data_IF_834098486214
#
_entry.id   IF_834098486214
#
_cell.length_a   1.000
_cell.length_b   1.000
_cell.length_c   1.000
_cell.angle_alpha   90.00
_cell.angle_beta   90.00
_cell.angle_gamma   90.00
#
_symmetry.space_group_name_H-M   'P 1'
#
loop_
_entity.id
_entity.type
_entity.pdbx_description
1 polymer ?
#
# COMPACT_ATOMS: atom_id res chain seq x y z
N UNK A 1 -6.09 27.53 -21.44
CA UNK A 1 -6.22 29.27 -21.88
C UNK A 1 -7.85 29.16 -21.19
N UNK A 2 -7.49 30.44 -20.48
CA UNK A 2 -9.08 31.09 -19.78
C UNK A 2 -9.48 31.81 -20.75
N UNK A 3 -10.82 31.85 -21.06
CA UNK A 3 -11.72 32.92 -22.15
C UNK A 3 -12.49 33.52 -20.74
N UNK A 4 -12.75 34.84 -21.30
CA UNK A 4 -14.01 35.61 -20.40
C UNK A 4 -15.14 35.90 -21.33
N UNK A 5 -16.05 35.32 -21.33
CA UNK A 5 -16.96 35.07 -22.45
C UNK A 5 -18.26 36.62 -22.16
N UNK A 6 -18.21 37.65 -22.74
CA UNK A 6 -19.86 38.65 -22.97
C UNK A 6 -21.16 37.72 -24.04
N UNK A 7 -21.89 37.60 -23.22
CA UNK A 7 -23.24 36.71 -23.79
C UNK A 7 -23.77 37.68 -25.01
N UNK A 8 -24.14 39.06 -24.24
CA UNK A 8 -24.54 40.40 -24.57
C UNK A 8 -24.17 40.60 -26.37
N UNK A 9 -22.55 40.64 -26.03
CA UNK A 9 -21.92 40.83 -27.52
C UNK A 9 -21.45 39.74 -27.88
N UNK A 10 -21.35 38.77 -27.57
CA UNK A 10 -20.71 37.48 -28.41
C UNK A 10 -19.40 37.39 -28.58
N UNK A 11 -18.72 38.36 -27.31
CA UNK A 11 -17.08 38.34 -27.82
C UNK A 11 -16.74 37.34 -26.74
N UNK A 12 -15.34 36.88 -26.85
CA UNK A 12 -14.10 36.24 -26.13
C UNK A 12 -13.18 37.37 -25.77
N UNK A 13 -12.74 37.38 -24.72
CA UNK A 13 -11.51 37.58 -24.18
C UNK A 13 -10.81 36.68 -23.37
N UNK A 14 -9.72 36.61 -23.72
CA UNK A 14 -8.56 35.92 -23.12
C UNK A 14 -7.42 36.19 -22.04
N UNK A 15 -7.92 36.08 -21.20
CA UNK A 15 -7.91 36.32 -19.73
C UNK A 15 -5.96 35.90 -19.60
N UNK A 16 -5.17 37.02 -19.31
CA UNK A 16 -4.37 36.41 -19.29
C UNK A 16 -3.36 35.73 -17.76
N UNK A 17 -2.79 34.25 -17.71
CA UNK A 17 -2.27 33.64 -16.29
C UNK A 17 -1.33 34.36 -16.05
N UNK A 18 -1.51 34.31 -14.52
CA UNK A 18 -0.74 35.35 -13.86
C UNK A 18 0.60 34.00 -13.23
N UNK A 19 1.49 34.61 -12.41
CA UNK A 19 2.16 33.72 -11.68
C UNK A 19 1.60 34.32 -10.16
N UNK A 20 2.08 33.08 -9.27
CA UNK A 20 1.46 32.87 -7.71
C UNK A 20 2.16 34.94 -7.14
N UNK A 21 3.37 34.88 -7.34
CA UNK A 21 4.28 36.05 -6.96
C UNK A 21 3.63 37.16 -7.98
N UNK A 22 3.13 37.49 -8.98
CA UNK A 22 2.56 38.27 -9.40
C UNK A 22 0.82 39.31 -8.51
N UNK A 23 0.42 38.16 -7.76
CA UNK A 23 -0.79 38.09 -7.09
C UNK A 23 -0.49 38.13 -5.64
N UNK A 24 1.12 38.42 -5.51
CA UNK A 24 1.11 38.69 -3.82
C UNK A 24 1.65 37.57 -2.89
N UNK A 25 0.73 36.14 -3.73
CA UNK A 25 0.98 35.01 -3.06
C UNK A 25 2.37 34.07 -2.90
N UNK A 26 2.19 33.90 -1.51
CA UNK A 26 3.92 32.94 -1.04
C UNK A 26 3.26 31.49 -1.38
N UNK A 27 3.86 30.29 -0.70
CA UNK A 27 3.92 28.99 -0.39
C UNK A 27 2.91 28.69 0.92
N UNK A 28 3.02 29.84 1.61
CA UNK A 28 2.30 29.74 2.60
C UNK A 28 0.25 29.76 2.53
N UNK A 29 0.76 31.19 1.50
CA UNK A 29 -0.49 31.23 1.09
C UNK A 29 -1.60 30.52 0.53
N UNK A 30 -0.60 29.37 -0.36
CA UNK A 30 -1.51 28.05 -1.33
C UNK A 30 -1.71 27.33 0.00
N UNK A 31 -0.88 27.20 0.28
CA UNK A 31 -0.95 25.87 1.91
C UNK A 31 -2.06 26.61 2.47
N UNK A 32 -2.52 27.43 2.91
CA UNK A 32 -3.55 27.67 3.53
C UNK A 32 -5.10 27.86 3.01
N UNK A 33 -4.69 28.23 1.60
CA UNK A 33 -5.81 27.80 0.96
C UNK A 33 -6.40 26.65 0.51
N UNK A 34 -5.29 25.45 0.35
CA UNK A 34 -5.87 23.65 0.01
C UNK A 34 -5.65 23.67 1.43
N UNK A 35 -5.54 23.82 2.49
CA UNK A 35 -5.62 23.85 3.43
C UNK A 35 -7.42 23.81 3.95
N UNK A 36 -7.57 24.98 3.78
CA UNK A 36 -9.32 25.34 3.84
C UNK A 36 -10.20 24.88 3.02
N UNK A 37 -9.80 24.09 1.91
CA UNK A 37 -10.21 23.48 1.21
C UNK A 37 -9.73 22.45 -0.04
N UNK A 38 -9.28 21.43 0.96
CA UNK A 38 -8.71 20.26 0.48
C UNK A 38 -9.47 19.70 -0.81
N UNK A 39 -10.39 19.37 -1.13
CA UNK A 39 -11.26 19.29 -2.43
C UNK A 39 -10.82 19.86 -3.52
N UNK A 40 -10.02 21.17 -3.15
CA UNK A 40 -9.31 21.94 -4.78
C UNK A 40 -8.41 20.59 -5.26
N UNK A 41 -8.27 19.94 -4.69
CA UNK A 41 -7.19 18.78 -5.03
C UNK A 41 -7.97 17.56 -6.08
N UNK A 42 -9.08 17.48 -6.09
CA UNK A 42 -10.06 16.93 -6.53
C UNK A 42 -10.67 15.44 -6.04
N UNK A 43 -10.39 15.33 -4.66
CA UNK A 43 -10.61 14.28 -3.84
C UNK A 43 -11.17 14.76 -2.56
N UNK A 44 -11.68 13.90 -1.52
CA UNK A 44 -11.43 14.06 -0.07
C UNK A 44 -10.68 13.87 0.50
N UNK A 45 -9.98 14.73 1.42
CA UNK A 45 -8.84 14.53 2.26
C UNK A 45 -8.96 15.34 3.20
N UNK A 46 -8.56 14.51 4.53
CA UNK A 46 -8.48 15.04 6.29
C UNK A 46 -7.03 15.59 6.42
N UNK A 47 -6.77 17.24 6.46
CA UNK A 47 -5.80 17.11 6.31
C UNK A 47 -5.51 17.58 8.45
N UNK A 48 -4.20 16.39 8.49
CA UNK A 48 -3.59 15.96 9.85
C UNK A 48 -2.97 17.21 10.23
N UNK A 49 -1.94 17.62 9.62
CA UNK A 49 -1.27 19.07 10.07
C UNK A 49 -0.20 19.59 9.00
N UNK A 50 -0.21 21.11 8.94
CA UNK A 50 0.47 21.96 8.42
C UNK A 50 1.82 22.23 8.69
N UNK A 51 2.81 21.79 7.70
CA UNK A 51 4.18 21.95 8.28
C UNK A 51 4.95 20.68 9.01
N UNK A 52 4.35 19.98 8.68
CA UNK A 52 4.39 18.63 9.66
C UNK A 52 5.75 18.31 10.23
N UNK A 53 6.29 18.01 11.36
CA UNK A 53 7.36 17.64 11.68
C UNK A 53 7.58 16.47 12.59
N UNK A 54 7.70 15.27 12.61
CA UNK A 54 7.61 14.74 13.64
C UNK A 54 8.88 13.52 14.07
N UNK A 55 10.27 14.53 13.46
CA UNK A 55 11.32 13.64 13.52
C UNK A 55 12.42 14.61 14.31
N UNK A 56 13.06 14.27 15.13
CA UNK A 56 13.85 15.29 16.55
C UNK A 56 15.22 15.67 15.69
N UNK A 57 15.88 15.19 15.00
CA UNK A 57 17.12 16.03 13.95
C UNK A 57 17.12 16.09 12.65
N UNK A 58 16.32 16.87 12.18
CA UNK A 58 15.76 17.41 11.04
C UNK A 58 14.93 18.85 11.14
N UNK A 59 15.34 19.85 10.66
CA UNK A 59 14.42 20.96 10.45
C UNK A 59 13.29 20.95 8.93
N UNK A 60 13.75 20.16 8.47
CA UNK A 60 12.62 19.44 6.87
C UNK A 60 10.97 19.38 7.97
N UNK A 61 10.11 19.61 7.15
CA UNK A 61 8.60 19.85 7.20
C UNK A 61 8.08 18.89 6.16
N UNK A 62 7.19 18.72 5.85
CA UNK A 62 6.15 18.18 5.22
C UNK A 62 5.03 19.25 4.97
N UNK A 63 4.55 20.41 3.72
CA UNK A 63 3.86 21.38 3.40
C UNK A 63 2.47 21.18 3.94
N UNK A 64 1.83 20.10 3.76
CA UNK A 64 0.72 19.65 4.38
C UNK A 64 0.63 17.87 4.49
N UNK A 65 0.15 17.70 5.91
CA UNK A 65 0.36 15.83 5.42
C UNK A 65 -1.36 15.45 5.85
N UNK A 66 -1.82 14.76 4.93
CA UNK A 66 -3.67 14.62 4.87
C UNK A 66 -3.47 12.73 5.24
N UNK A 67 -5.07 12.48 5.57
CA UNK A 67 -5.46 10.99 5.12
C UNK A 67 -6.56 11.49 4.06
N UNK A 68 -6.41 10.12 3.32
CA UNK A 68 -7.43 9.77 2.87
C UNK A 68 -8.56 8.98 2.68
N UNK A 69 -10.37 8.71 2.30
CA UNK A 69 -10.97 8.00 2.60
C UNK A 69 -10.79 6.38 2.90
N UNK A 70 -9.50 6.24 2.12
CA UNK A 70 -8.89 4.76 2.38
C UNK A 70 -7.95 4.34 3.35
N UNK A 71 -7.80 5.40 4.19
CA UNK A 71 -6.71 4.97 5.24
C UNK A 71 -5.06 5.06 4.86
N UNK A 72 -5.00 5.92 3.90
CA UNK A 72 -3.54 6.11 3.39
C UNK A 72 -3.09 7.44 3.63
N UNK A 73 -1.55 7.57 4.28
CA UNK A 73 -1.49 9.06 4.42
C UNK A 73 -1.11 9.43 3.04
N UNK A 74 -1.00 11.14 2.81
CA UNK A 74 -1.03 11.38 1.59
C UNK A 74 -0.07 12.93 2.02
N UNK A 75 1.05 12.60 1.25
CA UNK A 75 2.01 13.73 1.38
C UNK A 75 1.93 14.61 0.12
N UNK A 76 1.34 15.93 1.31
CA UNK A 76 0.81 17.42 -0.53
C UNK A 76 2.06 18.30 -0.04
N UNK A 77 3.16 18.34 -1.26
CA UNK A 77 3.92 19.47 -1.70
C UNK A 77 3.48 20.72 -2.49
N UNK A 78 3.65 21.57 -1.30
CA UNK A 78 3.56 22.72 -3.02
C UNK A 78 4.71 23.91 -3.64
N UNK A 79 4.29 23.97 -4.57
CA UNK A 79 5.43 25.04 -5.41
C UNK A 79 4.99 26.20 -6.04
N UNK A 80 5.38 27.39 -5.92
CA UNK A 80 5.12 28.19 -6.95
C UNK A 80 5.75 29.11 -7.99
N UNK A 81 7.02 27.96 -7.95
CA UNK A 81 7.63 27.94 -9.39
C UNK A 81 6.87 27.20 -10.66
N UNK A 82 7.10 27.11 -11.57
CA UNK A 82 6.83 26.94 -12.93
C UNK A 82 7.36 25.70 -13.07
N UNK A 83 8.52 25.40 -13.02
CA UNK A 83 9.40 23.77 -12.64
C UNK A 83 8.92 22.94 -11.91
N UNK A 84 8.28 23.08 -10.89
CA UNK A 84 8.39 22.40 -9.72
C UNK A 84 10.03 21.87 -8.68
N UNK A 85 10.93 22.40 -9.07
CA UNK A 85 12.11 21.68 -8.73
C UNK A 85 11.79 21.35 -7.33
N UNK A 86 12.65 20.02 -7.60
CA UNK A 86 12.82 18.76 -6.58
C UNK A 86 11.75 18.54 -5.70
N UNK A 87 10.51 18.96 -6.04
CA UNK A 87 9.75 18.42 -5.30
C UNK A 87 9.38 16.84 -5.19
N UNK A 88 9.55 16.09 -6.23
CA UNK A 88 9.62 14.27 -6.19
C UNK A 88 10.71 13.95 -5.29
N UNK A 89 11.68 14.45 -5.26
CA UNK A 89 12.59 14.11 -4.00
C UNK A 89 12.51 14.29 -2.62
N UNK A 90 11.66 15.60 -3.15
CA UNK A 90 11.14 16.28 -0.93
C UNK A 90 10.34 15.01 -0.31
N UNK A 91 8.75 15.02 -1.55
CA UNK A 91 7.99 13.88 -1.27
C UNK A 91 8.19 12.44 -1.10
N UNK A 92 9.38 11.96 -2.06
CA UNK A 92 9.68 10.90 -1.95
C UNK A 92 10.05 10.57 -0.52
N UNK A 93 11.04 11.26 0.08
CA UNK A 93 11.41 11.48 1.52
C UNK A 93 10.51 11.48 2.64
N UNK A 94 9.74 12.40 2.23
CA UNK A 94 8.26 12.30 3.21
C UNK A 94 7.79 11.36 3.40
N UNK A 95 7.03 10.79 2.37
CA UNK A 95 6.58 9.36 2.49
C UNK A 95 7.06 8.53 3.09
N UNK A 96 8.63 8.22 2.75
CA UNK A 96 9.22 7.24 3.50
C UNK A 96 9.15 7.53 5.16
N UNK A 97 9.18 8.72 5.39
CA UNK A 97 9.44 9.27 6.63
C UNK A 97 8.34 8.66 7.77
N UNK A 98 6.73 8.94 6.77
CA UNK A 98 5.39 8.85 7.28
C UNK A 98 5.11 7.00 7.22
N UNK A 99 5.31 6.36 6.60
CA UNK A 99 5.08 5.21 6.08
C UNK A 99 4.91 4.49 7.21
N UNK A 100 5.97 4.77 8.31
CA UNK A 100 5.77 3.78 9.56
C UNK A 100 4.72 4.27 10.30
N UNK A 101 3.78 5.11 10.39
CA UNK A 101 3.23 5.83 11.23
C UNK A 101 1.91 5.19 11.68
N UNK A 102 1.53 4.65 12.84
CA UNK A 102 0.40 4.12 13.28
C UNK A 102 -0.93 5.14 13.59
N UNK A 103 -1.99 4.41 13.84
CA UNK A 103 -3.18 5.15 13.77
C UNK A 103 -3.19 5.94 14.80
N UNK A 104 -2.84 5.82 15.85
CA UNK A 104 -2.83 6.36 17.42
C UNK A 104 -1.92 7.50 16.82
N UNK A 105 -0.69 7.48 16.45
CA UNK A 105 0.43 8.91 16.05
C UNK A 105 -0.26 9.75 15.03
N UNK A 106 -1.50 8.77 14.08
CA UNK A 106 -1.80 9.90 13.29
C UNK A 106 -2.97 10.76 13.75
N UNK A 107 -3.82 10.16 14.91
CA UNK A 107 -5.38 10.76 15.78
C UNK A 107 -3.90 11.83 16.66
N UNK A 108 -3.28 11.70 17.42
CA UNK A 108 -2.12 12.20 18.01
C UNK A 108 -1.66 13.89 17.17
N UNK A 109 -1.47 13.19 16.20
CA UNK A 109 -0.90 14.29 15.24
C UNK A 109 -2.23 15.47 14.51
N UNK A 110 -3.75 14.83 14.61
CA UNK A 110 -4.67 15.55 14.40
C UNK A 110 -5.51 16.26 15.30
N UNK A 111 -5.53 16.04 16.64
CA UNK A 111 -5.40 16.34 17.82
C UNK A 111 -4.87 17.73 18.01
N UNK A 112 -2.97 17.57 17.56
CA UNK A 112 -2.42 18.85 17.87
C UNK A 112 -2.71 19.92 17.27
N UNK A 113 -3.94 19.41 16.13
CA UNK A 113 -4.45 20.90 15.26
C UNK A 113 -5.47 21.42 15.62
N UNK A 114 -6.69 20.33 15.74
CA UNK A 114 -7.54 20.79 16.87
C UNK A 114 -7.61 21.72 17.73
N UNK A 115 -6.61 21.35 18.64
CA UNK A 115 -6.15 22.45 19.91
C UNK A 115 -5.89 23.96 19.80
N UNK A 116 -4.77 23.51 18.58
CA UNK A 116 -4.16 25.51 18.44
C UNK A 116 -4.97 25.96 17.36
N UNK A 117 -6.00 25.29 16.23
CA UNK A 117 -6.87 26.49 15.51
C UNK A 117 -7.88 26.42 16.41
N UNK A 118 -8.57 26.11 17.68
CA UNK A 118 -10.17 25.87 17.28
C UNK A 118 -9.89 25.68 19.03
N UNK A 119 -9.46 26.36 20.28
CA UNK A 119 -9.19 25.44 21.12
C UNK A 119 -10.30 25.72 22.09
N UNK A 120 -11.43 26.52 21.52
CA UNK A 120 -12.81 26.30 22.28
C UNK A 120 -13.89 26.38 21.57
N UNK A 121 -13.78 26.07 20.31
CA UNK A 121 -14.67 25.90 19.10
C UNK A 121 -14.50 24.44 18.68
N UNK A 122 -13.39 23.26 19.33
CA UNK A 122 -13.98 21.72 19.27
C UNK A 122 -15.47 21.24 19.17
N UNK A 123 -16.05 20.64 18.63
CA UNK A 123 -17.34 20.26 18.55
C UNK A 123 -17.31 19.01 19.64
N UNK A 124 -16.33 18.71 20.19
CA UNK A 124 -15.98 17.85 21.68
C UNK A 124 -16.18 16.79 21.03
N UNK A 125 -15.85 16.38 19.68
CA UNK A 125 -15.58 14.92 19.02
C UNK A 125 -14.82 14.65 19.06
N UNK A 126 -14.17 13.84 19.63
CA UNK A 126 -13.25 12.86 19.78
C UNK A 126 -11.95 12.62 19.00
N UNK A 127 -11.29 13.38 18.27
CA UNK A 127 -10.18 13.31 17.28
C UNK A 127 -10.12 11.58 16.96
N UNK A 128 -9.68 10.92 17.55
CA UNK A 128 -10.00 9.20 17.33
C UNK A 128 -11.52 8.88 16.22
N UNK A 129 -12.55 9.21 17.10
CA UNK A 129 -13.81 9.04 16.25
C UNK A 129 -13.48 9.80 14.93
N UNK A 130 -13.48 11.15 14.75
CA UNK A 130 -13.57 12.05 13.58
C UNK A 130 -12.77 11.37 12.90
N UNK A 131 -11.44 11.06 12.97
CA UNK A 131 -10.24 9.92 11.79
C UNK A 131 -11.09 8.86 11.64
N UNK A 132 -11.58 7.67 12.59
CA UNK A 132 -11.83 6.66 12.47
C UNK A 132 -13.28 6.99 11.32
N UNK A 133 -14.56 7.54 11.69
CA UNK A 133 -15.48 8.13 10.80
C UNK A 133 -14.77 8.52 8.84
N UNK A 134 -14.12 9.27 9.12
CA UNK A 134 -13.66 9.75 7.98
C UNK A 134 -13.04 8.79 7.17
N UNK A 135 -12.75 7.77 8.20
CA UNK A 135 -11.80 6.53 6.98
C UNK A 135 -12.79 5.23 6.79
N UNK A 136 -14.10 5.73 7.01
CA UNK A 136 -15.65 4.52 7.40
C UNK A 136 -15.69 3.27 8.43
N UNK A 137 -14.87 3.42 9.21
CA UNK A 137 -14.81 2.75 10.00
C UNK A 137 -14.99 3.11 11.92
N UNK A 138 -16.38 3.24 11.58
CA UNK A 138 -16.93 4.53 12.97
C UNK A 138 -16.95 3.71 14.58
N UNK A 139 -16.81 2.08 14.42
CA UNK A 139 -16.35 2.53 15.62
C UNK A 139 -15.14 1.96 16.55
N UNK A 140 -14.95 2.66 17.06
CA UNK A 140 -13.27 3.24 17.45
C UNK A 140 -12.73 2.05 18.53
N UNK A 141 -13.51 1.29 18.68
CA UNK A 141 -13.20 0.37 19.88
C UNK A 141 -12.39 -0.95 18.82
N UNK A 142 -12.25 -0.78 17.62
CA UNK A 142 -11.78 -2.27 16.61
C UNK A 142 -10.26 -1.17 16.88
N UNK A 143 -9.20 -2.44 16.96
CA UNK A 143 -7.82 -1.56 16.37
C UNK A 143 -7.47 -1.41 14.83
N UNK A 144 -7.72 -0.76 14.56
CA UNK A 144 -7.90 0.69 13.38
C UNK A 144 -6.47 0.24 12.88
N UNK A 145 -5.43 -0.16 11.81
CA UNK A 145 -4.90 -0.07 11.48
C UNK A 145 -4.67 1.03 10.17
N UNK A 146 -3.55 2.10 10.25
CA UNK A 146 -3.54 2.71 8.85
C UNK A 146 -2.43 2.25 7.86
N UNK A 147 -2.96 2.21 6.16
CA UNK A 147 -2.08 1.74 4.95
C UNK A 147 -0.81 2.00 5.56
N UNK A 148 0.45 1.58 5.11
CA UNK A 148 1.89 1.85 5.20
C UNK A 148 2.31 2.64 3.77
N UNK A 149 1.05 2.07 2.67
CA UNK A 149 1.39 2.52 1.22
C UNK A 149 1.38 4.14 1.71
N UNK A 150 1.73 5.13 1.15
CA UNK A 150 1.68 6.43 1.42
C UNK A 150 1.45 7.36 -0.56
N UNK A 151 0.30 7.87 -0.29
CA UNK A 151 0.09 8.32 -1.63
C UNK A 151 0.76 9.87 -1.67
N UNK A 152 1.06 10.53 -3.02
CA UNK A 152 2.05 11.73 -2.89
C UNK A 152 0.67 12.83 -3.37
N UNK A 153 1.06 14.08 -3.41
CA UNK A 153 0.43 14.75 -4.62
C UNK A 153 1.48 16.49 -4.49
N UNK A 154 1.43 16.54 -5.76
CA UNK A 154 2.97 17.58 -5.90
C UNK A 154 1.87 18.55 -6.28
N UNK A 155 1.79 19.59 -6.18
CA UNK A 155 1.03 20.96 -6.42
C UNK A 155 2.21 22.36 -6.41
N UNK A 156 2.38 22.50 -8.21
CA UNK A 156 2.67 23.40 -8.88
C UNK A 156 1.91 24.33 -9.48
N UNK A 157 2.75 25.82 -10.02
CA UNK A 157 2.15 26.44 -11.30
C UNK A 157 2.54 25.55 -12.47
N UNK A 158 3.75 24.74 -12.34
CA UNK A 158 3.65 24.03 -14.19
C UNK A 158 5.13 22.97 -13.87
N UNK A 159 4.98 21.85 -14.64
CA UNK A 159 6.12 20.93 -13.93
C UNK A 159 6.88 21.19 -14.82
N UNK A 160 8.61 20.63 -14.46
CA UNK A 160 9.60 20.52 -15.84
C UNK A 160 9.05 18.78 -16.24
N UNK A 161 9.70 19.02 -17.41
CA UNK A 161 10.05 17.20 -18.42
C UNK A 161 10.44 16.44 -17.30
N UNK A 162 11.26 16.67 -16.36
CA UNK A 162 12.46 15.53 -15.47
C UNK A 162 11.62 14.98 -14.31
N UNK A 163 10.54 15.97 -13.65
CA UNK A 163 9.45 15.66 -13.00
C UNK A 163 8.52 14.90 -13.53
N UNK A 164 7.80 15.27 -14.37
CA UNK A 164 6.99 14.46 -14.75
C UNK A 164 7.14 13.08 -15.47
N UNK A 165 8.76 12.95 -16.04
CA UNK A 165 8.90 11.56 -16.42
C UNK A 165 9.02 10.94 -14.99
N UNK A 166 10.05 11.34 -14.13
CA UNK A 166 10.53 10.33 -12.90
C UNK A 166 8.93 9.95 -12.32
N UNK A 167 8.22 11.01 -12.01
CA UNK A 167 6.42 10.54 -11.27
C UNK A 167 5.65 9.79 -12.01
N UNK A 168 6.07 9.84 -13.99
CA UNK A 168 5.57 8.67 -14.57
C UNK A 168 5.87 7.28 -14.69
N UNK A 169 7.25 7.26 -14.26
CA UNK A 169 8.04 6.08 -14.45
C UNK A 169 8.05 5.64 -12.98
N UNK A 170 8.03 6.28 -11.79
CA UNK A 170 7.52 5.73 -10.63
C UNK A 170 6.15 5.24 -10.48
N UNK A 171 4.85 5.85 -10.93
CA UNK A 171 3.82 5.43 -11.22
C UNK A 171 3.52 4.26 -11.82
N UNK A 172 3.94 3.97 -12.85
CA UNK A 172 4.20 2.75 -14.04
C UNK A 172 4.90 1.79 -13.45
N UNK A 173 6.16 1.54 -13.02
CA UNK A 173 6.77 0.60 -12.65
C UNK A 173 6.41 0.11 -11.19
N UNK A 174 6.37 0.97 -10.35
CA UNK A 174 6.46 0.68 -8.97
C UNK A 174 5.23 1.00 -8.29
N UNK A 175 4.16 1.70 -8.90
CA UNK A 175 2.52 1.45 -8.33
C UNK A 175 2.69 2.77 -7.25
N UNK A 176 3.52 3.79 -6.99
CA UNK A 176 3.64 4.82 -5.64
C UNK A 176 2.65 6.12 -5.50
N UNK A 177 1.43 5.94 -6.89
CA UNK A 177 0.68 6.82 -6.35
C UNK A 177 1.21 8.21 -6.30
N UNK A 178 1.71 8.42 -7.69
CA UNK A 178 1.85 10.22 -6.97
C UNK A 178 0.94 11.12 -8.41
N UNK A 179 0.17 12.24 -7.47
CA UNK A 179 -0.13 13.04 -8.68
C UNK A 179 0.25 14.25 -8.91
N UNK A 180 0.29 15.00 -9.42
CA UNK A 180 0.53 16.33 -10.51
C UNK A 180 -0.33 17.22 -10.22
N UNK A 181 -0.66 18.42 -9.86
CA UNK A 181 -1.86 19.47 -9.56
C UNK A 181 -0.94 20.43 -10.59
N UNK A 182 -1.87 21.17 -11.15
CA UNK A 182 -1.38 22.28 -11.97
C UNK A 182 -2.12 23.02 -11.54
N UNK A 183 -1.28 24.47 -10.44
CA UNK A 183 -2.45 25.81 -9.92
C UNK A 183 -1.83 26.98 -10.91
N UNK A 184 -2.79 27.37 -11.59
CA UNK A 184 -2.74 28.52 -12.02
C UNK A 184 -3.83 30.05 -12.06
N UNK A 185 -3.15 30.99 -11.31
CA UNK A 185 -3.90 32.01 -11.10
C UNK A 185 -4.03 33.24 -12.24
N UNK A 186 -5.29 33.52 -12.33
CA UNK A 186 -5.92 34.22 -13.10
C UNK A 186 -7.01 35.62 -12.28
N UNK A 187 -6.37 36.60 -12.91
CA UNK A 187 -6.71 38.30 -12.36
C UNK A 187 -8.11 38.46 -13.22
N UNK A 188 -9.11 38.87 -12.87
CA UNK A 188 -10.73 38.83 -13.30
C UNK A 188 -11.32 39.82 -12.79
N UNK A 189 -11.70 41.28 -12.88
CA UNK A 189 -12.14 41.97 -12.45
C UNK A 189 -12.01 42.30 -11.45
N UNK A 190 -10.95 42.28 -10.93
CA UNK A 190 -10.34 42.35 -9.57
C UNK A 190 -10.29 41.09 -8.41
N UNK A 191 -10.36 40.22 -8.96
CA UNK A 191 -10.67 39.08 -7.82
C UNK A 191 -9.69 38.30 -8.98
N UNK A 192 -9.11 37.23 -8.19
CA UNK A 192 -8.12 36.41 -8.44
C UNK A 192 -8.91 34.75 -8.32
N UNK A 193 -8.94 34.24 -9.65
CA UNK A 193 -9.60 32.93 -9.78
C UNK A 193 -8.44 31.41 -9.91
N UNK A 194 -8.37 30.45 -9.58
CA UNK A 194 -7.40 29.67 -9.71
C UNK A 194 -7.91 28.51 -10.34
N UNK A 195 -7.30 28.53 -11.77
CA UNK A 195 -7.47 27.05 -12.67
C UNK A 195 -6.61 25.81 -12.12
N UNK A 196 -7.37 24.53 -11.66
CA UNK A 196 -6.47 23.99 -10.95
C UNK A 196 -6.85 22.44 -11.95
N UNK A 197 -5.77 21.99 -12.24
CA UNK A 197 -5.73 20.89 -13.67
C UNK A 197 -4.88 19.46 -13.04
N UNK A 198 -5.09 18.30 -12.84
CA UNK A 198 -4.64 17.68 -13.12
C UNK A 198 -3.83 17.01 -14.01
N UNK A 199 -2.63 17.41 -14.08
CA UNK A 199 -1.60 16.61 -15.07
C UNK A 199 -1.19 15.16 -15.16
N UNK A 200 -0.79 14.59 -13.87
CA UNK A 200 -0.58 13.05 -13.68
C UNK A 200 -1.35 12.65 -12.32
N UNK A 201 -2.27 11.28 -12.96
CA UNK A 201 -2.34 11.04 -14.01
C UNK A 201 -3.18 11.91 -15.01
N UNK A 202 -3.35 11.39 -16.51
CA UNK A 202 -4.35 11.90 -17.36
C UNK A 202 -5.79 11.53 -16.44
N UNK A 203 -6.93 12.56 -16.54
CA UNK A 203 -8.28 12.39 -15.94
C UNK A 203 -9.27 11.29 -16.60
N UNK A 204 -8.35 11.24 -17.72
CA UNK A 204 -9.17 9.74 -18.52
C UNK A 204 -8.40 8.23 -18.27
N UNK A 205 -7.62 8.69 -17.36
CA UNK A 205 -6.05 7.18 -17.41
C UNK A 205 -6.71 7.49 -15.79
N UNK A 206 -6.89 8.06 -14.99
CA UNK A 206 -7.49 7.47 -13.56
C UNK A 206 -8.30 6.87 -13.58
N UNK A 207 -9.61 7.06 -14.13
CA UNK A 207 -10.65 6.06 -13.90
C UNK A 207 -10.54 4.85 -14.19
N UNK A 208 -9.39 4.14 -15.46
CA UNK A 208 -9.15 2.87 -15.29
C UNK A 208 -8.15 2.64 -14.38
N UNK A 209 -7.40 2.99 -13.73
CA UNK A 209 -6.35 2.98 -12.80
C UNK A 209 -6.87 2.48 -11.71
N UNK A 210 -8.04 3.71 -11.40
CA UNK A 210 -8.97 3.94 -10.39
C UNK A 210 -9.45 2.29 -9.94
N UNK A 211 -10.30 2.16 -11.37
CA UNK A 211 -10.55 0.36 -11.02
C UNK A 211 -10.08 -0.33 -10.60
N UNK A 212 -8.60 -0.50 -11.93
CA UNK A 212 -7.74 -1.36 -11.49
C UNK A 212 -7.38 -1.70 -9.70
N UNK A 213 -7.29 -0.81 -9.25
CA UNK A 213 -6.40 0.20 -7.77
C UNK A 213 -7.83 -0.47 -7.11
N UNK A 214 -9.24 -0.12 -7.01
CA UNK A 214 -9.85 0.02 -6.59
C UNK A 214 -10.16 -1.90 -6.25
N UNK A 215 -10.16 -2.32 -7.24
CA UNK A 215 -10.33 -3.91 -7.55
C UNK A 215 -8.95 -5.03 -6.67
N UNK A 216 -7.77 -4.03 -6.71
CA UNK A 216 -6.31 -4.49 -6.10
C UNK A 216 -6.56 -3.99 -4.50
N UNK A 217 -7.05 -2.91 -4.12
CA UNK A 217 -7.89 -2.18 -2.98
C UNK A 217 -8.76 -2.56 -2.46
N UNK A 218 -9.84 -3.61 -3.36
CA UNK A 218 -10.61 -4.25 -3.06
C UNK A 218 -10.11 -5.53 -2.39
N UNK A 219 -9.13 -6.56 -3.54
CA UNK A 219 -8.40 -6.97 -2.97
C UNK A 219 -7.43 -7.15 -1.76
N UNK A 220 -6.95 -6.39 -1.28
CA UNK A 220 -6.14 -5.46 -0.17
C UNK A 220 -6.92 -5.63 0.84
N UNK A 221 -8.14 -4.86 0.72
CA UNK A 221 -8.95 -4.43 1.65
C UNK A 221 -9.80 -6.37 2.28
N UNK A 222 -10.01 -6.82 1.11
CA UNK A 222 -9.92 -8.52 1.15
C UNK A 222 -8.67 -9.47 2.13
N UNK A 223 -7.46 -8.58 1.59
CA UNK A 223 -6.79 -9.41 2.25
C UNK A 223 -6.00 -8.78 3.94
N UNK A 224 -6.54 -7.01 4.38
CA UNK A 224 -6.34 -6.15 4.91
C UNK A 224 -7.68 -6.61 6.27
N UNK A 225 -8.87 -6.85 5.64
CA UNK A 225 -9.71 -7.95 6.54
C UNK A 225 -9.66 -9.03 6.96
N UNK A 226 -8.46 -9.52 6.50
CA UNK A 226 -8.17 -11.30 6.53
C UNK A 226 -6.46 -11.00 7.41
N UNK A 227 -6.32 -9.88 7.67
CA UNK A 227 -4.69 -9.68 7.87
C UNK A 227 -4.87 -9.45 9.38
N UNK A 228 -6.30 -9.27 9.97
CA UNK A 228 -5.70 -9.58 11.67
C UNK A 228 -5.68 -10.76 11.94
N UNK A 229 -4.55 -11.19 12.36
CA UNK A 229 -3.98 -12.67 12.32
C UNK A 229 -4.91 -13.49 12.00
N UNK A 230 -5.08 -14.18 10.79
CA UNK A 230 -5.38 -15.62 10.72
C UNK A 230 -5.31 -16.49 11.24
N UNK A 231 -5.60 -16.67 12.48
CA UNK A 231 -5.42 -17.66 13.39
C UNK A 231 -5.91 -18.98 13.38
N UNK A 232 -6.81 -19.07 12.47
CA UNK A 232 -6.96 -20.51 11.97
C UNK A 232 -5.49 -21.24 11.77
N UNK A 233 -6.08 -22.45 12.90
CA UNK A 233 -5.07 -23.63 12.29
C UNK A 233 -5.48 -24.33 11.62
N UNK A 234 -4.72 -25.30 10.84
CA UNK A 234 -4.87 -26.36 10.04
C UNK A 234 -4.46 -27.66 10.48
N UNK A 235 -5.35 -28.69 10.54
CA UNK A 235 -5.16 -30.20 10.30
C UNK A 235 -4.47 -30.64 9.10
N UNK A 236 -3.26 -30.88 8.89
CA UNK A 236 -3.03 -32.09 8.01
C UNK A 236 -3.40 -33.79 8.05
N UNK A 237 -4.23 -34.65 7.29
CA UNK A 237 -4.78 -35.85 7.69
C UNK A 237 -3.66 -36.38 7.09
N UNK A 238 -3.26 -37.74 7.50
CA UNK A 238 -2.95 -38.65 6.60
C UNK A 238 -3.45 -40.21 6.68
N UNK A 239 -4.55 -40.54 5.81
CA UNK A 239 -5.33 -41.46 6.09
C UNK A 239 -6.71 -41.26 6.46
N UNK A 240 -6.88 -39.95 6.58
CA UNK A 240 -7.95 -39.71 8.07
C UNK A 240 -7.77 -39.24 9.00
N UNK A 241 -6.76 -39.58 9.71
CA UNK A 241 -6.04 -39.20 10.73
C UNK A 241 -5.13 -37.73 10.93
N UNK A 242 -6.12 -36.64 11.83
CA UNK A 242 -5.53 -35.29 11.62
C UNK A 242 -4.14 -34.83 11.94
N UNK A 243 -3.23 -34.18 11.92
CA UNK A 243 -2.52 -34.18 13.06
C UNK A 243 -2.15 -32.78 14.30
N UNK A 244 -1.41 -32.48 15.42
CA UNK A 244 -1.96 -31.44 16.09
C UNK A 244 -2.17 -30.22 15.04
N UNK A 245 -3.03 -29.28 15.70
CA UNK A 245 -3.38 -28.01 15.20
C UNK A 245 -1.95 -26.87 14.61
N UNK A 246 -1.72 -26.74 13.03
CA UNK A 246 -0.65 -26.15 12.85
C UNK A 246 -0.78 -24.16 12.34
N UNK A 247 -0.17 -23.89 12.20
CA UNK A 247 -0.27 -22.43 11.82
C UNK A 247 -0.08 -22.79 9.82
N UNK A 248 0.07 -21.74 9.43
CA UNK A 248 -0.70 -21.98 7.92
C UNK A 248 0.51 -22.46 7.37
N UNK A 249 1.64 -21.64 8.07
CA UNK A 249 2.87 -21.92 7.59
C UNK A 249 3.76 -23.55 7.81
N UNK A 250 3.11 -23.94 9.09
CA UNK A 250 3.73 -25.10 9.15
C UNK A 250 2.79 -26.09 8.93
N UNK A 251 1.74 -25.93 8.44
CA UNK A 251 0.85 -26.70 7.35
C UNK A 251 1.28 -26.58 6.05
N UNK A 252 1.79 -25.36 5.44
CA UNK A 252 2.70 -25.83 4.31
C UNK A 252 3.39 -26.61 3.88
N UNK A 253 4.37 -26.77 4.83
CA UNK A 253 5.72 -27.53 5.29
C UNK A 253 5.64 -29.08 5.27
N UNK A 254 4.25 -29.04 6.53
CA UNK A 254 3.80 -30.50 7.22
C UNK A 254 3.31 -31.50 5.41
N UNK A 255 2.29 -30.70 4.57
CA UNK A 255 1.89 -31.12 3.58
C UNK A 255 2.57 -31.71 2.93
N UNK A 256 3.46 -31.03 2.33
CA UNK A 256 4.57 -31.14 1.04
C UNK A 256 5.53 -32.37 2.04
N UNK A 257 5.87 -32.25 3.18
CA UNK A 257 6.81 -33.29 3.42
C UNK A 257 5.98 -34.53 3.36
N UNK A 258 4.62 -34.55 4.12
CA UNK A 258 3.50 -35.97 4.10
C UNK A 258 3.20 -36.73 2.41
N UNK A 259 3.46 -35.16 1.55
CA UNK A 259 3.34 -35.84 0.14
C UNK A 259 4.36 -36.46 -0.31
N UNK A 260 5.76 -36.16 0.36
CA UNK A 260 7.06 -36.92 -0.41
C UNK A 260 7.20 -38.17 0.74
N UNK A 261 7.09 -37.91 2.03
CA UNK A 261 6.95 -39.28 2.75
C UNK A 261 6.16 -40.67 1.94
N UNK A 262 4.75 -40.03 1.33
CA UNK A 262 4.07 -41.40 0.79
C UNK A 262 4.27 -41.50 -0.60
N UNK A 263 5.94 -40.90 -1.05
CA UNK A 263 6.34 -41.25 -2.22
C UNK A 263 6.24 -40.32 -3.24
N UNK A 264 5.61 -39.02 -3.17
CA UNK A 264 5.52 -38.55 -4.60
C UNK A 264 6.94 -37.24 -4.73
N UNK A 265 7.59 -37.09 -5.48
CA UNK A 265 8.54 -36.48 -5.81
C UNK A 265 8.85 -34.75 -5.34
N UNK A 266 9.77 -34.36 -5.04
CA UNK A 266 9.38 -32.88 -4.83
C UNK A 266 9.30 -31.92 -6.07
N UNK A 267 10.09 -32.98 -6.97
CA UNK A 267 10.10 -32.30 -8.51
C UNK A 267 8.54 -31.81 -8.43
N UNK A 268 7.43 -32.84 -8.52
CA UNK A 268 5.86 -33.10 -9.06
C UNK A 268 5.43 -32.03 -8.59
N UNK A 269 5.87 -32.78 -6.65
CA UNK A 269 4.82 -30.63 -6.03
C UNK A 269 5.35 -29.88 -6.34
N UNK A 270 6.53 -29.79 -6.93
CA UNK A 270 7.08 -28.07 -7.08
C UNK A 270 6.02 -27.96 -8.87
N UNK A 271 6.42 -28.68 -9.40
CA UNK A 271 5.62 -28.09 -10.92
C UNK A 271 4.07 -27.78 -10.80
N UNK A 272 3.40 -27.93 -9.84
CA UNK A 272 2.33 -27.76 -9.23
C UNK A 272 1.86 -26.35 -8.77
N UNK A 273 3.03 -25.89 -7.97
CA UNK A 273 3.00 -24.50 -7.09
C UNK A 273 3.78 -23.50 -8.03
N UNK A 274 3.33 -22.55 -7.26
CA UNK A 274 4.00 -21.09 -8.13
C UNK A 274 5.35 -21.54 -7.79
N UNK A 275 6.03 -20.91 -8.92
CA UNK A 275 7.64 -20.95 -8.84
C UNK A 275 8.06 -20.62 -7.73
N UNK A 276 7.65 -18.83 -7.15
CA UNK A 276 7.94 -18.60 -5.95
C UNK A 276 7.84 -19.26 -4.50
N UNK A 277 7.30 -20.42 -4.94
CA UNK A 277 6.43 -21.20 -3.70
C UNK A 277 8.04 -22.20 -2.84
N UNK A 278 8.54 -22.71 -4.37
CA UNK A 278 9.56 -24.04 -4.00
C UNK A 278 10.92 -23.86 -4.81
N UNK A 279 12.29 -23.34 -3.77
CA UNK A 279 13.50 -23.00 -4.65
C UNK A 279 14.42 -25.02 -4.25
N UNK A 280 14.54 -25.07 -6.13
CA UNK A 280 15.36 -25.71 -5.50
C UNK A 280 16.87 -25.53 -6.17
N UNK A 281 17.75 -25.75 -4.67
CA UNK A 281 19.07 -26.12 -4.79
C UNK A 281 19.71 -27.47 -5.50
N UNK A 282 20.67 -27.07 -6.15
CA UNK A 282 21.38 -28.17 -7.28
C UNK A 282 22.09 -29.37 -6.23
N UNK A 283 22.17 -28.94 -4.96
CA UNK A 283 23.05 -29.60 -4.04
C UNK A 283 22.77 -30.18 -2.71
N UNK A 284 22.75 -31.22 -2.12
CA UNK A 284 22.14 -31.85 -0.94
C UNK A 284 22.96 -30.70 0.09
N UNK A 285 21.94 -29.40 0.89
CA UNK A 285 22.63 -28.63 1.93
C UNK A 285 21.67 -28.69 2.74
N UNK A 286 21.83 -28.66 4.35
CA UNK A 286 21.71 -29.15 5.73
C UNK A 286 21.84 -27.99 6.47
N UNK A 287 22.98 -27.21 6.07
CA UNK A 287 23.62 -26.32 7.07
C UNK A 287 23.24 -25.09 6.49
N UNK A 288 22.53 -23.89 7.90
CA UNK A 288 21.85 -22.98 7.45
C UNK A 288 21.93 -21.80 6.60
N UNK A 289 23.58 -21.85 6.80
CA UNK A 289 24.26 -20.10 6.38
C UNK A 289 24.54 -20.91 5.05
N UNK A 290 24.57 -22.11 4.42
CA UNK A 290 25.09 -23.07 3.39
C UNK A 290 23.44 -22.52 2.39
N UNK A 291 22.76 -22.94 2.97
CA UNK A 291 21.05 -22.49 2.40
C UNK A 291 20.79 -21.26 1.66
N UNK A 292 21.05 -20.17 3.29
CA UNK A 292 20.96 -18.63 2.63
C UNK A 292 21.90 -18.57 1.34
N UNK A 293 22.88 -19.06 1.25
CA UNK A 293 23.96 -18.26 -0.15
C UNK A 293 23.32 -19.25 -1.29
N UNK A 294 23.07 -20.54 -1.07
CA UNK A 294 22.72 -20.99 -1.94
C UNK A 294 21.11 -20.32 -2.64
N UNK A 295 20.43 -20.00 -1.96
CA UNK A 295 19.02 -19.84 -2.20
C UNK A 295 19.51 -18.28 -2.82
N UNK A 296 20.35 -17.22 -2.02
CA UNK A 296 20.82 -15.79 -2.65
C UNK A 296 21.36 -16.21 -4.00
N UNK A 297 22.26 -17.40 -4.08
CA UNK A 297 22.84 -17.41 -5.60
C UNK A 297 21.58 -18.07 -6.73
N UNK A 298 20.89 -18.45 -6.50
CA UNK A 298 19.93 -19.17 -7.14
C UNK A 298 18.71 -18.15 -7.53
N UNK A 299 18.17 -17.14 -6.57
CA UNK A 299 17.55 -16.24 -6.67
C UNK A 299 17.94 -15.09 -6.05
N UNK A 300 18.91 -13.98 -7.11
CA UNK A 300 19.03 -12.83 -6.59
C UNK A 300 18.33 -11.85 -6.44
N UNK A 301 17.11 -12.15 -7.38
CA UNK A 301 15.95 -11.05 -6.91
C UNK A 301 14.90 -10.84 -6.01
N UNK A 302 15.16 -12.16 -5.17
CA UNK A 302 14.27 -12.08 -4.00
C UNK A 302 14.72 -11.48 -2.53
N UNK A 303 14.23 -10.45 -2.28
CA UNK A 303 14.70 -10.11 -1.43
C UNK A 303 15.20 -11.13 0.25
N UNK A 304 15.47 -10.41 1.24
CA UNK A 304 16.22 -11.66 2.48
C UNK A 304 15.42 -12.78 2.75
N UNK A 305 16.54 -13.77 2.11
CA UNK A 305 15.81 -15.53 2.23
C UNK A 305 15.67 -15.82 3.43
N UNK A 306 16.25 -15.03 4.34
CA UNK A 306 16.16 -15.47 6.03
C UNK A 306 14.95 -15.27 6.80
N UNK A 307 14.09 -14.25 6.06
CA UNK A 307 13.12 -14.08 6.60
C UNK A 307 11.73 -14.91 5.27
N UNK A 308 12.43 -15.47 4.64
CA UNK A 308 11.34 -15.75 3.19
C UNK A 308 11.17 -17.21 3.43
N UNK A 309 12.40 -18.25 3.60
CA UNK A 309 11.93 -19.53 3.87
C UNK A 309 11.97 -20.45 4.99
N UNK A 310 11.91 -21.67 4.61
CA UNK A 310 11.99 -22.63 5.91
C UNK A 310 13.28 -22.87 5.68
N UNK A 311 14.62 -22.43 7.03
CA UNK A 311 15.57 -22.64 6.73
C UNK A 311 16.47 -23.84 7.52
N UNK A 312 15.70 -24.07 8.58
CA UNK A 312 15.53 -24.94 9.81
C UNK A 312 15.16 -26.54 9.72
N UNK A 313 14.34 -26.14 8.33
CA UNK A 313 13.76 -27.81 7.99
C UNK A 313 13.92 -27.77 6.09
N UNK A 314 14.92 -27.87 5.53
CA UNK A 314 15.14 -28.07 4.27
C UNK A 314 14.30 -29.23 3.53
N UNK A 315 14.22 -29.39 2.90
CA UNK A 315 13.55 -30.41 2.22
C UNK A 315 14.33 -31.14 1.28
N UNK A 316 15.25 -32.17 2.06
CA UNK A 316 16.67 -32.97 1.32
C UNK A 316 15.58 -34.08 0.14
N UNK A 317 15.94 -34.04 -0.58
CA UNK A 317 15.66 -35.15 -1.96
C UNK A 317 16.84 -36.14 -2.45
N UNK A 318 17.12 -37.24 -1.75
CA UNK A 318 18.27 -37.99 -1.19
C UNK A 318 18.37 -38.77 -2.63
N UNK A 319 17.18 -39.07 -3.60
CA UNK A 319 17.36 -39.70 -5.05
C UNK A 319 18.08 -38.49 -5.62
N UNK A 320 17.71 -37.46 -6.12
CA UNK A 320 18.23 -36.12 -7.14
C UNK A 320 19.31 -35.33 -6.86
N UNK A 321 19.65 -35.84 -5.65
CA UNK A 321 21.20 -35.70 -4.83
C UNK A 321 20.64 -33.38 -4.82
N UNK A 322 19.84 -33.33 -4.30
CA UNK A 322 19.01 -31.86 -4.28
C UNK A 322 18.77 -31.73 -3.14
N UNK A 323 18.19 -29.74 -2.64
CA UNK A 323 17.67 -29.73 -1.56
C UNK A 323 16.58 -28.88 -2.34
N UNK A 324 15.67 -29.29 -1.85
CA UNK A 324 14.01 -27.83 -2.05
C UNK A 324 13.98 -27.35 -0.49
N UNK A 325 13.97 -25.80 -0.93
CA UNK A 325 13.32 -24.87 0.21
C UNK A 325 12.05 -24.22 0.00
N UNK A 326 11.22 -24.60 1.47
CA UNK A 326 9.74 -23.65 1.11
C UNK A 326 9.56 -22.17 1.51
N UNK A 327 9.21 -21.21 0.70
CA UNK A 327 8.26 -20.32 0.87
C UNK A 327 7.82 -20.57 2.86
N UNK A 328 7.81 -19.28 3.79
CA UNK A 328 6.88 -19.41 5.02
C UNK A 328 6.42 -18.48 5.03
N UNK A 329 6.37 -17.61 3.36
CA UNK A 329 5.00 -16.56 3.04
C UNK A 329 3.69 -16.82 2.51
N UNK A 330 2.74 -16.86 2.90
CA UNK A 330 1.37 -17.61 2.81
C UNK A 330 0.35 -16.43 2.55
N UNK A 331 0.03 -16.43 1.67
CA UNK A 331 -1.38 -15.55 1.50
C UNK A 331 -2.21 -16.52 2.11
N UNK A 332 -3.60 -16.37 2.50
CA UNK A 332 -4.33 -17.49 2.97
C UNK A 332 -5.61 -17.90 1.31
N UNK A 333 -5.69 -17.10 0.42
CA UNK A 333 -6.00 -17.65 -1.32
C UNK A 333 -4.74 -18.25 -1.54
N UNK A 334 -3.30 -17.83 -1.46
CA UNK A 334 -2.37 -18.47 -2.30
C UNK A 334 -2.21 -19.95 -1.28
N UNK A 335 -2.23 -20.35 -0.19
CA UNK A 335 -2.24 -21.21 0.52
C UNK A 335 -3.70 -22.21 0.46
N UNK A 336 -4.82 -21.91 0.28
CA UNK A 336 -5.99 -23.00 -0.08
C UNK A 336 -5.82 -23.26 -1.13
N UNK A 337 -5.70 -22.15 -2.60
CA UNK A 337 -5.61 -22.47 -3.94
C UNK A 337 -4.50 -23.97 -4.17
N UNK A 338 -2.94 -23.99 -3.37
CA UNK A 338 -1.70 -24.94 -3.60
C UNK A 338 -2.40 -25.99 -2.88
N UNK A 339 -3.09 -26.32 -1.76
CA UNK A 339 -3.54 -26.83 -1.17
C UNK A 339 -4.20 -27.82 -1.84
N UNK A 340 -5.34 -27.51 -1.78
CA UNK A 340 -6.56 -28.17 -2.69
C UNK A 340 -5.69 -28.63 -3.91
N UNK A 341 -5.06 -27.89 -4.62
CA UNK A 341 -4.22 -28.48 -5.90
C UNK A 341 -3.20 -29.76 -5.58
N UNK A 342 -2.60 -29.58 -4.41
CA UNK A 342 -1.70 -30.64 -4.16
C UNK A 342 -2.82 -31.78 -3.57
N UNK A 343 -3.50 -31.85 -3.01
CA UNK A 343 -4.37 -33.22 -2.47
C UNK A 343 -5.31 -33.13 -3.68
N UNK A 344 -5.76 -32.92 -4.31
CA UNK A 344 -6.66 -33.26 -5.79
C UNK A 344 -5.76 -33.64 -6.81
N UNK A 345 -4.27 -33.57 -6.92
CA UNK A 345 -3.58 -34.13 -7.58
C UNK A 345 -2.77 -35.44 -7.43
N UNK A 346 -2.90 -35.39 -5.60
CA UNK A 346 -2.85 -37.16 -5.22
C UNK A 346 -3.46 -37.51 -4.24
N UNK A 347 -4.47 -37.78 -4.84
CA UNK A 347 -5.54 -38.39 -3.66
C UNK A 347 -5.28 -39.58 -2.76
N UNK A 348 -4.13 -40.78 -3.92
CA UNK A 348 -3.66 -41.69 -3.49
C UNK A 348 -2.97 -41.78 -2.58
N UNK A 349 -2.34 -40.57 -1.97
CA UNK A 349 -1.83 -41.07 -0.70
C UNK A 349 -2.06 -40.57 0.31
N UNK A 350 -4.00 -40.51 0.49
CA UNK A 350 -4.35 -40.34 1.64
C UNK A 350 -3.85 -38.78 2.45
N UNK A 351 -2.86 -38.28 2.14
CA UNK A 351 -2.62 -36.08 2.24
C UNK A 351 -4.35 -35.79 1.99
N UNK A 352 -4.60 -35.11 3.01
CA UNK A 352 -5.57 -34.34 2.90
C UNK A 352 -5.42 -32.83 4.10
N UNK A 353 -6.30 -32.23 4.15
CA UNK A 353 -6.05 -30.61 5.07
C UNK A 353 -7.63 -30.50 5.54
N UNK A 354 -7.69 -29.81 6.70
CA UNK A 354 -8.86 -29.42 6.91
C UNK A 354 -8.45 -28.04 7.49
N UNK A 355 -9.46 -26.93 7.75
CA UNK A 355 -9.22 -25.53 8.57
C UNK A 355 -9.77 -26.24 10.12
N UNK A 356 -9.31 -25.83 11.09
CA UNK A 356 -9.75 -25.69 12.59
C UNK A 356 -10.36 -24.13 13.03
N UNK A 357 -11.68 -25.03 12.96
CA UNK A 357 -12.94 -23.50 13.75
C UNK A 357 -12.40 -23.86 15.06
N UNK A 358 -12.50 -22.49 15.56
CA UNK A 358 -12.14 -21.83 16.98
C UNK A 358 -13.02 -22.69 17.90
N UNK A 359 -14.46 -23.48 18.08
CA UNK A 359 -15.66 -24.30 18.39
C UNK A 359 -15.62 -25.95 17.99
N UNK A 360 -14.33 -26.20 17.68
CA UNK A 360 -14.03 -27.67 17.49
C UNK A 360 -15.09 -28.59 17.04
N UNK A 361 -15.83 -28.17 15.84
CA UNK A 361 -16.84 -28.83 15.01
C UNK A 361 -16.49 -28.59 13.94
N UNK A 362 -16.04 -30.39 13.00
CA UNK A 362 -15.62 -30.64 12.15
C UNK A 362 -17.07 -30.15 10.27
N UNK A 363 -16.75 -29.14 9.94
CA UNK A 363 -17.79 -28.75 8.93
C UNK A 363 -17.82 -29.13 7.81
N UNK A 364 -17.79 -30.71 7.40
CA UNK A 364 -18.35 -31.18 6.00
C UNK A 364 -19.35 -31.54 5.91
N UNK A 365 -20.38 -30.69 5.72
CA UNK A 365 -21.49 -30.73 4.85
C UNK A 365 -21.87 -29.30 4.28
N UNK A 366 -21.99 -29.42 3.22
CA UNK A 366 -22.39 -27.97 2.80
C UNK A 366 -21.86 -27.79 1.13
#
# INVERSE_FOLDING_TARGET
MLFAVDIDSATLSEQKAMQFKEVGWFERELQRLVRANPFVLGEDLLILEEEFRNWQDSKRRIDLLALDREGQLVVIELKRTDDGGHMDLQALRYAAMVSPLTFDQVVDTYSRVLTRDSPNESDGRDPRTVVAEFIGVPDADSTIQISSLVRIILVAQDFSVEITTTVLWLNEFYGTDIRCIRMVPYELDGKVYLDVQQVIPLPEAQDYQVKIRKKEAARDRGNLASDGKDRRQYQVLFNGVPSEPLSKRQAALTLVTELHKAGVQYAEIANLLPGSVMVQLDRQITERDELLDAIRSARPATGDPERRFFLEDPLIDASAECTWVLTNQWSFDKFEKCFRRLCDAFPQTGVDYCAVDDDGEDTRDG
#
